data_IF_314222265901
#
_entry.id   IF_314222265901
#
_cell.length_a   1.000
_cell.length_b   1.000
_cell.length_c   1.000
_cell.angle_alpha   90.00
_cell.angle_beta   90.00
_cell.angle_gamma   90.00
#
_symmetry.space_group_name_H-M   'P 1'
#
loop_
_entity.id
_entity.type
_entity.pdbx_description
1 polymer ?
#
# COMPACT_ATOMS: atom_id res chain seq x y z
N UNK A 1 7.81 -0.74 39.02
CA UNK A 1 8.07 -0.64 37.84
C UNK A 1 7.65 1.14 37.35
N UNK A 2 8.63 1.96 37.04
CA UNK A 2 8.63 3.28 36.91
C UNK A 2 7.89 3.69 36.14
N UNK A 3 7.26 4.46 35.86
CA UNK A 3 6.06 4.87 34.77
C UNK A 3 6.30 4.88 33.45
N UNK A 4 7.87 5.72 33.13
CA UNK A 4 8.09 6.00 32.17
C UNK A 4 8.33 4.32 31.76
N UNK A 5 9.12 3.13 32.31
CA UNK A 5 9.29 2.31 32.11
C UNK A 5 8.12 1.27 31.59
N UNK A 6 6.53 1.63 31.95
CA UNK A 6 5.04 1.09 31.50
C UNK A 6 5.33 1.76 30.03
N UNK A 7 5.22 3.17 29.73
CA UNK A 7 5.20 3.76 28.53
C UNK A 7 6.19 3.34 27.19
N UNK A 8 7.26 3.30 27.66
CA UNK A 8 8.04 2.33 26.13
C UNK A 8 7.94 1.18 26.11
N UNK A 9 7.47 0.29 27.05
CA UNK A 9 6.89 -1.31 26.85
C UNK A 9 5.81 -0.87 26.17
N UNK A 10 4.69 -0.07 26.11
CA UNK A 10 3.29 -0.34 25.43
C UNK A 10 4.24 0.39 23.83
N UNK A 11 4.55 1.84 24.11
CA UNK A 11 5.04 1.86 22.43
C UNK A 11 5.70 1.19 21.80
N UNK A 12 6.65 0.61 22.17
CA UNK A 12 7.41 -0.90 21.81
C UNK A 12 6.23 -1.80 21.16
N UNK A 13 5.57 -2.05 21.73
CA UNK A 13 4.25 -3.11 21.63
C UNK A 13 3.36 -2.42 20.10
N UNK A 14 2.84 -1.84 20.43
CA UNK A 14 2.75 -0.67 19.33
C UNK A 14 3.06 -0.80 18.19
N UNK A 15 4.03 -0.23 18.23
CA UNK A 15 5.29 -0.43 17.15
C UNK A 15 5.36 -1.65 16.33
N UNK A 16 5.50 -2.62 17.14
CA UNK A 16 5.90 -3.90 16.89
C UNK A 16 4.45 -4.68 16.11
N UNK A 17 3.55 -4.24 16.48
CA UNK A 17 2.24 -5.03 15.86
C UNK A 17 2.40 -3.89 14.26
N UNK A 18 2.27 -2.74 14.78
CA UNK A 18 2.41 -1.61 12.91
C UNK A 18 3.38 -2.45 12.34
N UNK A 19 4.63 -3.01 12.76
CA UNK A 19 5.45 -3.45 11.91
C UNK A 19 5.27 -5.01 10.87
N UNK A 20 4.77 -5.77 11.96
CA UNK A 20 3.98 -7.36 11.26
C UNK A 20 2.69 -6.43 10.29
N UNK A 21 2.19 -5.91 10.63
CA UNK A 21 1.01 -5.03 9.41
C UNK A 21 1.85 -4.67 8.03
N UNK A 22 2.57 -3.92 8.58
CA UNK A 22 3.44 -3.75 7.28
C UNK A 22 4.18 -4.52 6.50
N UNK A 23 4.99 -5.50 7.40
CA UNK A 23 5.98 -6.41 6.91
C UNK A 23 4.78 -7.48 5.92
N UNK A 24 3.60 -7.73 6.34
CA UNK A 24 2.42 -8.67 5.62
C UNK A 24 1.77 -8.14 4.50
N UNK A 25 1.90 -6.94 4.48
CA UNK A 25 1.01 -6.25 3.18
C UNK A 25 2.15 -6.42 2.63
N UNK A 26 3.29 -5.80 2.79
CA UNK A 26 4.49 -5.89 2.17
C UNK A 26 4.78 -6.81 1.04
N UNK A 27 4.88 -8.00 2.06
CA UNK A 27 4.91 -9.45 1.07
C UNK A 27 3.72 -9.86 -0.15
N UNK A 28 2.47 -9.45 0.35
CA UNK A 28 1.37 -9.81 -0.06
C UNK A 28 1.28 -8.96 -1.62
N UNK A 29 2.15 -7.63 -1.43
CA UNK A 29 2.17 -6.94 -2.41
C UNK A 29 3.30 -7.13 -3.44
N UNK A 30 4.02 -7.74 -3.28
CA UNK A 30 5.39 -7.94 -3.77
C UNK A 30 4.45 -9.63 -4.70
N UNK A 31 3.99 -9.99 -4.21
CA UNK A 31 3.47 -11.49 -4.34
C UNK A 31 1.76 -10.88 -5.51
N UNK A 32 1.71 -9.71 -5.79
CA UNK A 32 0.50 -9.13 -5.87
C UNK A 32 -0.77 -9.78 -5.84
N UNK A 33 -0.87 -9.61 -4.44
CA UNK A 33 -1.67 -10.27 -3.43
C UNK A 33 -2.36 -8.72 -3.24
N UNK A 34 -3.76 -8.84 -2.79
CA UNK A 34 -4.67 -7.71 -2.32
C UNK A 34 -3.94 -7.51 -0.35
N UNK A 35 -3.60 -6.32 -0.12
CA UNK A 35 -2.96 -6.06 1.43
C UNK A 35 -4.12 -6.56 2.39
N UNK A 36 -3.97 -6.86 3.90
CA UNK A 36 -4.94 -7.58 4.53
C UNK A 36 -5.07 -6.31 5.07
N UNK A 37 -3.80 -5.57 5.46
CA UNK A 37 -4.03 -4.87 7.02
C UNK A 37 -4.69 -3.50 6.22
N UNK A 38 -5.13 -3.80 4.93
CA UNK A 38 -5.27 -1.61 4.49
C UNK A 38 -6.53 -2.34 4.05
N UNK A 39 -6.89 -0.70 3.72
CA UNK A 39 -9.19 -0.75 3.69
C UNK A 39 -8.70 -0.17 2.38
N UNK A 40 -9.45 -0.23 1.18
CA UNK A 40 -9.96 0.14 -0.02
C UNK A 40 -10.68 1.30 0.46
N UNK A 41 -9.53 2.75 -0.09
CA UNK A 41 -10.11 4.00 0.33
C UNK A 41 -10.51 4.84 -1.29
N UNK A 42 -10.40 4.77 -2.21
CA UNK A 42 -10.26 5.00 -3.35
C UNK A 42 -10.21 4.15 -4.74
N UNK A 43 -11.09 4.64 -5.53
CA UNK A 43 -10.60 3.75 -7.05
C UNK A 43 -10.65 5.10 -8.05
N UNK A 44 -10.11 4.55 -9.21
CA UNK A 44 -9.48 5.76 -10.09
C UNK A 44 -10.02 5.18 -11.34
N UNK A 45 -10.36 6.20 -12.17
CA UNK A 45 -10.97 6.11 -13.93
C UNK A 45 -9.88 5.80 -14.83
N UNK A 46 -8.52 5.43 -14.18
CA UNK A 46 -7.35 5.22 -15.13
C UNK A 46 -7.17 3.74 -15.12
N UNK A 47 -8.15 2.70 -15.07
CA UNK A 47 -8.52 2.05 -15.75
C UNK A 47 -8.63 1.00 -14.61
N UNK A 48 -9.30 1.49 -13.59
CA UNK A 48 -9.95 1.14 -12.44
C UNK A 48 -8.55 0.68 -11.31
N UNK A 49 -7.55 1.75 -11.35
CA UNK A 49 -6.50 1.26 -10.03
C UNK A 49 -7.23 1.52 -8.61
N UNK A 50 -6.56 1.11 -7.31
CA UNK A 50 -7.41 1.00 -6.41
C UNK A 50 -6.01 1.38 -5.15
N UNK A 51 -6.77 2.31 -4.39
CA UNK A 51 -5.63 2.71 -2.88
C UNK A 51 -6.39 1.88 -2.52
N UNK A 52 -5.21 1.28 -1.81
CA UNK A 52 -5.88 0.64 -0.33
C UNK A 52 -5.11 1.62 0.53
N UNK A 53 -5.67 1.72 2.18
CA UNK A 53 -4.87 2.63 3.34
C UNK A 53 -4.70 2.02 4.48
N UNK A 54 -3.77 1.69 4.61
CA UNK A 54 -3.41 0.83 6.17
C UNK A 54 -2.65 2.28 7.19
N UNK A 55 -2.49 1.82 8.57
CA UNK A 55 -2.21 2.89 9.49
C UNK A 55 -0.39 3.28 8.77
N UNK A 56 -0.61 4.59 8.50
CA UNK A 56 1.09 5.30 8.33
C UNK A 56 1.75 4.79 6.72
N UNK A 57 1.03 4.10 6.12
CA UNK A 57 1.38 3.16 4.79
C UNK A 57 0.09 2.97 3.89
N UNK A 58 0.16 3.25 2.38
CA UNK A 58 -0.79 2.62 1.20
C UNK A 58 -0.22 1.87 0.39
N UNK A 59 -1.17 1.22 0.15
CA UNK A 59 -0.80 0.23 -1.49
C UNK A 59 -1.85 0.37 -2.38
N UNK A 60 -0.90 0.87 -3.60
CA UNK A 60 -1.53 0.85 -5.03
C UNK A 60 -1.80 0.28 -5.57
N UNK A 61 -2.85 -0.35 -6.37
CA UNK A 61 -3.02 -1.59 -7.14
C UNK A 61 -2.85 -0.41 -8.39
N UNK A 62 -1.91 -0.80 -9.53
CA UNK A 62 -2.05 0.13 -10.45
C UNK A 62 -2.45 -0.78 -11.95
N UNK A 63 -3.25 -0.47 -12.55
CA UNK A 63 -3.81 -0.75 -14.02
C UNK A 63 -3.54 0.32 -15.34
N UNK A 64 -3.33 0.04 -16.10
CA UNK A 64 -3.03 0.97 -17.29
C UNK A 64 -3.39 0.54 -18.38
N UNK A 65 -4.42 1.30 -18.81
CA UNK A 65 -5.00 1.42 -20.00
C UNK A 65 -4.27 1.49 -21.25
N UNK A 66 -3.77 0.19 -22.26
CA UNK A 66 -2.92 0.46 -23.67
C UNK A 66 -3.90 0.69 -24.97
N UNK A 67 -4.03 1.71 -24.83
CA UNK A 67 -5.08 2.42 -26.08
C UNK A 67 -4.88 2.03 -27.49
N UNK A 68 -3.79 0.78 -27.63
CA UNK A 68 -3.84 -0.31 -28.68
C UNK A 68 -5.41 -0.88 -28.82
N UNK A 69 -5.69 -0.96 -30.75
CA UNK A 69 -7.10 -2.17 -30.57
C UNK A 69 -6.69 -3.39 -30.63
N UNK A 70 -7.75 -4.16 -29.78
CA UNK A 70 -8.82 -3.55 -28.94
C UNK A 70 -8.10 -2.92 -27.47
N UNK A 71 -8.55 -2.26 -26.56
CA UNK A 71 -7.95 -1.37 -25.65
C UNK A 71 -8.08 -2.79 -24.60
N UNK A 72 -6.73 -3.25 -23.82
CA UNK A 72 -6.35 -3.88 -23.09
C UNK A 72 -5.72 -3.31 -21.93
N UNK A 73 -6.65 -3.60 -20.77
CA UNK A 73 -6.28 -3.27 -19.39
C UNK A 73 -4.95 -3.93 -18.80
N UNK A 74 -3.50 -3.31 -18.25
CA UNK A 74 -2.80 -3.93 -18.00
C UNK A 74 -2.56 -4.00 -16.06
N UNK A 75 -2.29 -4.76 -15.98
CA UNK A 75 -2.12 -4.60 -14.68
C UNK A 75 -0.77 -4.69 -14.34
N UNK A 76 0.03 -3.47 -13.74
CA UNK A 76 1.52 -3.07 -13.31
C UNK A 76 1.76 -3.72 -12.16
N UNK A 77 0.71 -3.60 -11.23
CA UNK A 77 1.00 -4.82 -9.77
C UNK A 77 0.85 -3.59 -8.93
N UNK A 78 1.14 -4.15 -7.46
CA UNK A 78 0.89 -3.46 -6.25
C UNK A 78 1.72 -2.96 -5.50
N UNK A 79 2.22 -1.74 -5.36
CA UNK A 79 2.99 -0.93 -4.73
C UNK A 79 2.81 -0.13 -3.57
N UNK A 80 3.63 -0.58 -2.11
CA UNK A 80 3.57 -0.23 -1.26
C UNK A 80 4.11 1.00 -0.50
N UNK A 81 3.56 2.01 -0.11
CA UNK A 81 4.26 3.54 -0.56
C UNK A 81 3.92 3.61 1.07
N UNK A 82 4.78 5.20 1.48
CA UNK A 82 3.98 5.85 3.06
C UNK A 82 2.64 6.40 2.28
N UNK A 83 1.93 6.72 3.18
CA UNK A 83 0.56 7.01 3.26
C UNK A 83 0.28 8.92 2.67
N UNK A 84 1.90 9.61 2.60
CA UNK A 84 2.15 10.64 2.14
C UNK A 84 1.90 10.79 0.82
N UNK A 85 2.51 10.35 -0.10
CA UNK A 85 2.74 9.77 -1.27
C UNK A 85 1.53 9.92 -2.44
N UNK A 86 1.27 10.27 -3.23
CA UNK A 86 0.29 10.33 -4.21
C UNK A 86 0.40 9.16 -5.54
N UNK A 87 -0.77 8.90 -5.97
CA UNK A 87 -0.60 7.84 -6.67
C UNK A 87 0.52 8.09 -8.52
N UNK A 88 0.38 9.59 -8.41
CA UNK A 88 1.13 10.09 -9.94
C UNK A 88 3.01 9.82 -9.16
N UNK A 89 2.97 9.68 -8.20
CA UNK A 89 4.25 10.05 -7.57
C UNK A 89 4.77 8.44 -7.97
N UNK A 90 3.66 7.44 -7.29
CA UNK A 90 4.10 5.88 -8.04
C UNK A 90 4.39 5.43 -9.51
N UNK A 91 3.29 6.18 -10.15
CA UNK A 91 3.89 5.96 -12.06
C UNK A 91 4.45 6.61 -12.20
N UNK A 92 5.09 7.70 -12.07
CA UNK A 92 6.06 8.56 -12.64
C UNK A 92 7.33 7.78 -12.09
N UNK A 93 7.57 6.80 -10.77
CA UNK A 93 9.23 6.47 -10.17
C UNK A 93 8.93 4.99 -9.69
N UNK A 94 8.16 4.24 -9.88
CA UNK A 94 8.03 2.79 -9.82
C UNK A 94 7.65 1.99 -10.74
N UNK A 95 7.00 3.01 -12.30
CA UNK A 95 6.28 1.77 -13.13
C UNK A 95 7.48 1.70 -13.67
N UNK A 96 8.36 0.62 -14.20
CA UNK A 96 9.53 1.05 -15.47
C UNK A 96 8.72 0.77 -17.04
#
# INVERSE_FOLDING_TARGET
MSNKKKWYIVVSSILLIWLIMLTTDMILSERGIRPVFCIETARYDDGGSIRYTGFFYQVYDIKTINESPPPDIKHEGLYLVPWFFSIDFVRDNLIE
#
